data_IF_432992415536
#
_entry.id   IF_432992415536
#
_cell.length_a   1.000
_cell.length_b   1.000
_cell.length_c   1.000
_cell.angle_alpha   90.00
_cell.angle_beta   90.00
_cell.angle_gamma   90.00
#
_symmetry.space_group_name_H-M   'P 1'
#
loop_
_entity.id
_entity.type
_entity.pdbx_description
1 polymer ?
#
# COMPACT_ATOMS: atom_id res chain seq x y z
N UNK A 1 -3.90 -17.66 26.46
CA UNK A 1 -3.39 -18.12 24.92
C UNK A 1 -3.59 -16.65 24.60
N UNK A 2 -2.76 -15.48 24.11
CA UNK A 2 -3.04 -14.23 23.18
C UNK A 2 -3.22 -15.24 22.20
N UNK A 3 -4.39 -14.97 21.38
CA UNK A 3 -4.58 -15.45 20.19
C UNK A 3 -4.40 -14.66 19.06
N UNK A 4 -3.13 -15.02 17.91
CA UNK A 4 -2.39 -14.14 17.46
C UNK A 4 -3.31 -13.35 16.28
N UNK A 5 -2.85 -12.09 16.10
CA UNK A 5 -3.90 -11.10 14.72
C UNK A 5 -3.96 -11.88 13.92
N UNK A 6 -2.99 -12.73 13.20
CA UNK A 6 -3.16 -13.80 11.85
C UNK A 6 -4.15 -15.10 12.10
N UNK A 7 -4.73 -15.13 13.35
CA UNK A 7 -5.71 -16.37 13.76
C UNK A 7 -7.13 -16.04 13.28
N UNK A 8 -7.42 -14.16 13.10
CA UNK A 8 -8.54 -13.93 12.68
C UNK A 8 -9.54 -13.42 11.90
N UNK A 9 -8.40 -13.21 10.69
CA UNK A 9 -9.00 -13.23 9.27
C UNK A 9 -8.16 -14.30 7.89
N UNK A 10 -9.14 -14.61 7.23
CA UNK A 10 -8.44 -15.67 6.27
C UNK A 10 -6.71 -15.78 5.75
N UNK A 11 -6.26 -16.62 5.94
CA UNK A 11 -4.75 -17.01 5.33
C UNK A 11 -4.67 -17.41 4.16
N UNK A 12 -5.75 -17.91 3.27
CA UNK A 12 -5.92 -18.34 2.08
C UNK A 12 -6.73 -17.80 1.36
N UNK A 13 -5.64 -17.16 0.13
CA UNK A 13 -6.17 -16.67 -0.86
C UNK A 13 -7.35 -17.13 -2.05
N UNK A 14 -8.01 -16.29 -2.62
CA UNK A 14 -9.16 -16.37 -3.47
C UNK A 14 -8.44 -17.81 -4.21
N UNK A 15 -9.66 -18.95 -4.64
CA UNK A 15 -9.13 -19.47 -5.48
C UNK A 15 -8.41 -19.06 -7.37
N UNK A 16 -9.09 -17.74 -7.69
CA UNK A 16 -8.60 -17.08 -8.72
C UNK A 16 -7.08 -16.49 -8.56
N UNK A 17 -6.39 -16.63 -7.46
CA UNK A 17 -5.46 -15.56 -7.12
C UNK A 17 -4.33 -16.77 -7.94
N UNK A 18 -2.92 -15.71 -8.22
CA UNK A 18 -1.93 -15.89 -9.10
C UNK A 18 -0.95 -17.19 -8.27
N UNK A 19 -0.17 -17.80 -9.07
CA UNK A 19 0.67 -18.83 -8.26
C UNK A 19 1.43 -18.50 -7.83
N UNK A 20 1.37 -19.56 -6.69
CA UNK A 20 2.88 -19.11 -5.24
C UNK A 20 1.89 -18.35 -4.49
N UNK A 21 0.63 -18.12 -4.71
CA UNK A 21 0.31 -17.23 -3.33
C UNK A 21 -0.57 -18.67 -2.29
N UNK A 22 -0.44 -18.16 -1.03
CA UNK A 22 -1.22 -18.97 0.21
C UNK A 22 -3.08 -19.73 -0.76
N UNK A 23 -2.44 -21.14 -0.24
CA UNK A 23 -3.63 -21.89 -1.19
C UNK A 23 -3.73 -22.59 -2.97
N UNK A 24 -2.60 -21.86 -3.25
CA UNK A 24 -2.14 -22.42 -4.80
C UNK A 24 -0.76 -22.04 -4.87
N UNK A 25 -0.06 -23.23 -4.36
CA UNK A 25 1.25 -23.80 -4.29
C UNK A 25 1.28 -24.71 -5.28
N UNK A 26 2.98 -24.87 -6.08
CA UNK A 26 3.00 -26.64 -6.40
C UNK A 26 3.85 -27.08 -4.95
N UNK A 27 3.80 -28.76 -5.47
CA UNK A 27 4.42 -29.18 -4.17
C UNK A 27 5.99 -28.55 -3.79
N UNK A 28 6.72 -27.98 -4.46
CA UNK A 28 8.24 -27.47 -4.70
C UNK A 28 8.25 -26.30 -4.26
N UNK A 29 6.90 -25.47 -3.82
CA UNK A 29 7.04 -24.07 -3.71
C UNK A 29 6.12 -24.20 -2.47
N UNK A 30 5.43 -25.32 -1.89
CA UNK A 30 5.11 -25.66 -0.22
C UNK A 30 6.27 -26.27 0.41
N UNK A 31 7.34 -26.79 -0.50
CA UNK A 31 8.56 -27.39 0.25
C UNK A 31 9.34 -26.05 0.59
N UNK A 32 9.90 -25.36 -0.09
CA UNK A 32 10.72 -24.73 -0.31
C UNK A 32 9.98 -23.45 0.93
N UNK A 33 8.59 -23.10 0.95
CA UNK A 33 7.99 -22.91 2.54
C UNK A 33 8.40 -23.42 3.52
N UNK A 34 8.04 -24.57 3.82
CA UNK A 34 8.56 -25.39 4.95
C UNK A 34 10.37 -25.17 5.16
N UNK A 35 10.69 -25.33 3.91
CA UNK A 35 12.51 -25.11 4.33
C UNK A 35 13.32 -23.80 4.50
N UNK A 36 12.01 -22.34 4.20
CA UNK A 36 12.62 -20.97 4.25
C UNK A 36 12.06 -21.06 6.14
N UNK A 37 11.01 -21.15 6.23
CA UNK A 37 10.73 -20.97 7.27
C UNK A 37 11.94 -21.98 8.54
N UNK A 38 12.17 -22.72 8.42
CA UNK A 38 13.21 -23.61 9.69
C UNK A 38 14.47 -23.37 9.59
N UNK A 39 14.76 -22.80 8.22
CA UNK A 39 16.13 -21.78 8.13
C UNK A 39 16.03 -20.12 9.44
N UNK A 40 14.98 -19.65 8.97
CA UNK A 40 14.72 -18.50 9.74
C UNK A 40 14.49 -18.76 11.13
N UNK A 41 13.92 -20.10 11.54
CA UNK A 41 13.56 -20.56 13.18
C UNK A 41 15.00 -20.34 13.82
N UNK A 42 15.85 -21.63 12.70
CA UNK A 42 17.31 -21.52 13.66
C UNK A 42 18.08 -20.47 13.44
N UNK A 43 17.89 -19.80 12.75
CA UNK A 43 18.33 -17.93 13.07
C UNK A 43 17.74 -17.03 13.85
N UNK A 44 16.83 -17.82 14.71
CA UNK A 44 15.86 -17.27 16.31
C UNK A 44 15.04 -16.25 15.88
N UNK A 45 14.84 -16.20 14.13
CA UNK A 45 13.64 -15.24 14.19
C UNK A 45 11.86 -15.47 14.67
N UNK A 46 10.94 -15.13 15.37
CA UNK A 46 9.91 -15.38 16.16
C UNK A 46 8.42 -14.87 15.62
N UNK A 47 8.82 -13.38 14.48
CA UNK A 47 7.57 -12.83 13.84
C UNK A 47 7.88 -12.94 12.72
N UNK A 48 6.65 -12.53 11.85
CA UNK A 48 6.47 -12.22 10.36
C UNK A 48 6.93 -13.68 10.08
N UNK A 49 6.26 -15.11 10.44
CA UNK A 49 6.95 -16.08 10.14
C UNK A 49 5.75 -17.07 9.49
N UNK A 50 4.09 -16.00 9.57
CA UNK A 50 3.32 -16.51 8.65
C UNK A 50 3.42 -17.06 6.97
N UNK A 51 2.76 -17.83 6.77
CA UNK A 51 2.88 -18.31 5.18
C UNK A 51 2.58 -16.90 4.71
N UNK A 52 1.40 -16.31 4.23
CA UNK A 52 1.24 -15.13 3.95
C UNK A 52 2.59 -14.24 3.31
N UNK A 53 3.05 -13.77 4.38
CA UNK A 53 4.74 -13.76 4.81
C UNK A 53 5.50 -13.85 3.78
N UNK A 54 5.76 -15.04 4.16
CA UNK A 54 7.00 -15.91 4.37
C UNK A 54 6.64 -16.04 2.74
N UNK A 55 5.75 -16.13 1.66
CA UNK A 55 5.19 -16.43 0.55
C UNK A 55 5.99 -15.26 -0.29
N UNK A 56 5.66 -14.13 0.31
CA UNK A 56 5.75 -13.01 -0.51
C UNK A 56 7.59 -12.73 -0.24
N UNK A 57 8.01 -13.14 -0.29
CA UNK A 57 9.38 -12.79 0.09
C UNK A 57 9.89 -14.27 -1.02
N UNK A 58 9.54 -15.32 -1.10
CA UNK A 58 10.06 -16.43 -1.72
C UNK A 58 9.20 -15.74 -3.05
N UNK A 59 8.12 -15.33 -3.44
CA UNK A 59 7.45 -14.69 -4.99
C UNK A 59 8.79 -13.57 -5.40
N UNK A 60 9.11 -13.20 -4.46
CA UNK A 60 10.02 -11.66 -4.60
C UNK A 60 11.41 -12.45 -5.21
N UNK A 61 11.83 -13.20 -4.50
CA UNK A 61 12.98 -14.11 -5.05
C UNK A 61 12.79 -15.43 -5.73
N UNK A 62 11.58 -15.53 -6.40
CA UNK A 62 11.59 -16.56 -7.37
C UNK A 62 11.69 -17.40 -6.89
N UNK A 63 11.49 -17.95 -5.72
CA UNK A 63 11.44 -19.17 -4.85
C UNK A 63 13.04 -19.59 -4.86
N UNK A 64 14.18 -18.89 -5.08
CA UNK A 64 15.18 -18.70 -3.98
C UNK A 64 15.23 -18.75 -3.14
N UNK A 65 15.58 -20.21 -2.11
CA UNK A 65 15.68 -20.11 -0.51
C UNK A 65 16.60 -18.90 -0.05
N UNK A 66 17.74 -19.08 -0.36
CA UNK A 66 19.10 -18.14 -0.20
C UNK A 66 18.64 -16.77 -0.31
N UNK A 67 18.39 -16.27 -1.93
CA UNK A 67 17.70 -15.42 -1.79
C UNK A 67 16.89 -14.52 -0.61
N UNK A 68 15.74 -15.55 -0.49
CA UNK A 68 14.49 -14.97 0.21
C UNK A 68 15.23 -14.91 1.85
N UNK A 69 15.92 -15.68 2.47
CA UNK A 69 16.52 -15.88 3.66
C UNK A 69 17.51 -14.84 3.77
N UNK A 70 18.39 -13.85 2.88
CA UNK A 70 19.19 -13.04 2.62
C UNK A 70 18.17 -11.46 2.75
N UNK A 71 17.00 -11.39 1.75
CA UNK A 71 16.06 -10.51 1.89
C UNK A 71 15.18 -10.58 3.60
N UNK A 72 14.95 -11.22 3.98
CA UNK A 72 14.18 -11.57 5.39
C UNK A 72 15.27 -10.83 6.33
N UNK A 73 16.17 -11.48 6.12
CA UNK A 73 17.33 -10.84 7.06
C UNK A 73 17.40 -9.71 7.32
N UNK A 74 17.67 -9.14 6.12
CA UNK A 74 18.04 -7.57 5.49
C UNK A 74 17.03 -6.58 6.06
N UNK A 75 15.53 -7.45 5.82
CA UNK A 75 13.97 -6.48 5.82
C UNK A 75 14.40 -6.28 7.78
N UNK A 76 14.59 -7.12 8.72
CA UNK A 76 14.43 -7.23 9.83
C UNK A 76 15.30 -6.53 10.46
N UNK A 77 16.58 -6.40 9.84
CA UNK A 77 17.75 -5.10 10.05
C UNK A 77 16.97 -4.09 9.78
N UNK A 78 16.82 -4.01 8.97
CA UNK A 78 16.28 -2.56 8.44
C UNK A 78 14.97 -2.11 9.42
N UNK A 79 13.98 -3.16 9.57
CA UNK A 79 12.89 -2.68 10.60
C UNK A 79 13.59 -2.39 12.02
N UNK A 80 13.96 -2.74 12.49
CA UNK A 80 14.97 -2.21 13.43
C UNK A 80 15.70 -1.14 13.63
N UNK A 81 16.32 -0.93 12.46
CA UNK A 81 17.43 0.14 12.45
C UNK A 81 16.61 1.32 12.59
N UNK A 82 15.54 1.50 11.20
CA UNK A 82 14.66 2.27 10.73
C UNK A 82 13.34 3.01 11.83
N UNK A 83 12.94 2.14 12.74
CA UNK A 83 12.22 2.06 13.69
C UNK A 83 10.44 1.81 12.87
N UNK A 84 11.02 0.73 12.51
CA UNK A 84 9.39 0.62 11.85
C UNK A 84 8.70 -0.47 12.48
N UNK A 85 9.11 -0.81 13.50
CA UNK A 85 8.36 -1.59 14.61
C UNK A 85 7.50 -1.11 15.73
N UNK A 86 8.03 -0.05 15.86
CA UNK A 86 7.35 1.32 16.84
C UNK A 86 6.49 2.30 16.07
N UNK A 87 6.42 2.79 14.65
CA UNK A 87 6.16 3.55 13.95
C UNK A 87 4.65 3.82 14.23
N UNK A 88 4.09 2.91 14.17
CA UNK A 88 2.73 3.39 14.78
C UNK A 88 2.49 4.04 16.07
N UNK A 89 3.18 3.18 16.94
CA UNK A 89 3.17 3.93 18.80
C UNK A 89 3.91 5.17 18.75
N UNK A 90 4.74 5.50 17.71
CA UNK A 90 5.56 6.59 18.03
C UNK A 90 4.81 7.59 16.97
N UNK A 91 3.72 7.63 15.81
CA UNK A 91 2.59 8.55 15.59
C UNK A 91 1.73 8.47 16.51
N UNK A 92 1.23 7.74 17.73
CA UNK A 92 0.20 7.90 18.26
C UNK A 92 0.63 8.85 19.48
N UNK A 93 2.05 8.57 19.96
CA UNK A 93 2.68 9.43 20.91
C UNK A 93 2.65 11.28 20.33
N UNK A 94 3.02 11.25 19.38
CA UNK A 94 3.03 12.48 18.79
C UNK A 94 2.02 12.91 17.87
N UNK A 95 0.99 12.55 17.90
CA UNK A 95 -0.44 12.73 16.88
C UNK A 95 -0.38 13.73 16.55
N UNK A 96 -0.65 14.84 17.35
CA UNK A 96 -0.97 16.20 17.07
C UNK A 96 0.08 17.19 16.24
N UNK A 97 0.91 16.85 16.63
CA UNK A 97 2.12 17.56 15.60
C UNK A 97 1.69 16.72 14.30
N UNK A 98 1.99 15.53 13.90
CA UNK A 98 1.64 14.47 12.59
C UNK A 98 0.87 15.20 11.89
N UNK A 99 -0.61 15.12 12.83
CA UNK A 99 -1.85 15.44 12.54
C UNK A 99 -1.69 16.65 11.44
N UNK A 100 -1.16 17.80 12.39
CA UNK A 100 -1.63 19.23 12.14
C UNK A 100 -0.20 19.00 10.53
N UNK A 101 0.84 18.76 10.67
CA UNK A 101 1.73 18.60 9.24
C UNK A 101 0.73 18.04 8.14
N UNK A 102 0.06 16.56 8.28
CA UNK A 102 -0.21 15.60 7.66
C UNK A 102 -1.79 16.60 6.82
N UNK A 103 -2.70 17.26 7.96
CA UNK A 103 -3.28 18.47 7.37
C UNK A 103 -3.04 19.38 6.08
N UNK A 104 -2.08 19.88 6.06
CA UNK A 104 -1.38 21.15 5.66
C UNK A 104 -0.86 19.97 4.09
N UNK A 105 -0.06 18.76 4.35
CA UNK A 105 0.27 18.47 3.09
C UNK A 105 -0.86 17.91 2.41
N UNK A 106 -1.82 17.33 2.53
CA UNK A 106 -3.53 16.86 1.94
C UNK A 106 -3.95 18.02 1.52
N UNK A 107 -3.57 18.99 0.91
CA UNK A 107 -4.12 19.90 0.01
C UNK A 107 -3.17 20.15 -0.95
N UNK A 108 -2.07 19.93 -0.90
CA UNK A 108 -1.15 19.91 -1.89
C UNK A 108 -0.48 18.93 -2.75
N UNK A 109 -0.97 17.62 -1.32
CA UNK A 109 -0.49 16.66 -2.24
C UNK A 109 -1.39 15.40 -1.55
N UNK A 110 -2.65 15.33 -2.24
CA UNK A 110 -3.48 14.40 -1.52
C UNK A 110 -3.13 12.74 -1.56
N UNK A 111 -3.14 12.47 -0.96
CA UNK A 111 -3.33 10.94 -0.25
C UNK A 111 -4.14 10.42 0.05
N UNK A 112 -5.06 9.29 0.11
CA UNK A 112 -5.57 9.00 1.31
C UNK A 112 -6.65 7.09 0.34
N UNK A 113 -6.96 7.27 1.00
CA UNK A 113 -7.90 5.23 1.07
C UNK A 113 -9.27 5.64 0.65
N UNK A 114 -9.76 5.19 0.06
CA UNK A 114 -11.08 4.97 -0.47
C UNK A 114 -11.72 3.82 -0.94
N UNK A 115 -13.04 3.03 -0.03
CA UNK A 115 -12.99 1.79 -0.64
C UNK A 115 -12.47 0.75 -0.83
N UNK A 116 -12.58 -0.02 -1.63
CA UNK A 116 -11.72 -1.40 -2.55
C UNK A 116 -12.04 -1.39 -3.56
N UNK A 117 -11.81 -2.08 -4.43
CA UNK A 117 -11.90 -3.04 -5.56
C UNK A 117 -12.57 -3.94 -5.75
N UNK A 118 -12.76 -4.31 -7.23
CA UNK A 118 -13.72 -5.37 -7.07
C UNK A 118 -13.07 -7.16 -6.70
N UNK A 119 -11.58 -7.35 -6.45
CA UNK A 119 -11.14 -8.21 -5.77
C UNK A 119 -11.05 -7.78 -4.35
N UNK A 120 -11.43 -6.99 -3.71
CA UNK A 120 -10.99 -6.63 -2.51
C UNK A 120 -10.20 -6.31 -1.86
N UNK A 121 -9.06 -5.55 -2.65
CA UNK A 121 -7.95 -4.70 -1.92
C UNK A 121 -8.48 -3.62 -2.22
N UNK A 122 -7.30 -2.88 -0.80
CA UNK A 122 -7.35 -1.56 -0.57
C UNK A 122 -8.02 -0.34 -1.62
N UNK A 123 -8.47 0.43 -2.30
CA UNK A 123 -8.44 1.76 -3.29
C UNK A 123 -7.13 2.57 -2.49
N UNK A 124 -5.92 2.71 -2.89
CA UNK A 124 -5.32 4.40 -2.92
C UNK A 124 -5.50 5.15 -3.76
N UNK A 125 -5.36 6.43 -3.32
CA UNK A 125 -5.97 7.66 -4.56
C UNK A 125 -4.32 8.60 -4.41
N UNK A 126 -3.91 8.56 -4.88
CA UNK A 126 -2.62 9.88 -4.88
C UNK A 126 -2.61 10.55 -6.08
N UNK A 127 -2.61 12.03 -5.50
CA UNK A 127 -2.91 13.04 -6.91
C UNK A 127 -1.57 14.09 -6.75
N UNK A 128 -0.62 13.89 -7.77
CA UNK A 128 0.45 14.44 -7.93
C UNK A 128 0.28 16.38 -8.44
N UNK A 129 -0.74 16.53 -9.07
CA UNK A 129 -1.20 17.68 -10.40
C UNK A 129 -0.86 18.77 -9.45
N UNK A 130 -1.39 18.70 -8.16
CA UNK A 130 -1.11 20.28 -7.34
C UNK A 130 -0.23 20.26 -6.59
N UNK A 131 1.29 19.83 -6.86
CA UNK A 131 2.46 19.45 -6.04
C UNK A 131 3.17 20.56 -6.45
N UNK A 132 3.31 21.83 -5.67
CA UNK A 132 4.31 23.00 -5.40
C UNK A 132 5.28 22.45 -4.35
N UNK A 133 6.71 21.63 -4.89
CA UNK A 133 7.81 21.20 -4.34
C UNK A 133 8.30 21.99 -2.88
N UNK A 134 8.14 23.39 -3.35
CA UNK A 134 8.55 24.47 -2.89
C UNK A 134 8.00 24.71 -1.65
N UNK A 135 7.03 24.99 -1.64
CA UNK A 135 5.75 24.87 -0.43
C UNK A 135 5.66 23.74 0.49
N UNK A 136 5.41 22.80 -0.25
CA UNK A 136 5.92 21.16 0.41
C UNK A 136 7.22 21.43 1.17
N UNK A 137 8.48 21.48 1.17
CA UNK A 137 9.59 21.75 1.68
C UNK A 137 9.69 22.91 2.70
N UNK A 138 8.91 23.56 2.62
CA UNK A 138 8.36 24.63 3.90
C UNK A 138 7.67 23.98 5.30
N UNK A 139 7.21 22.47 4.91
CA UNK A 139 5.96 21.87 5.86
C UNK A 139 6.72 20.45 6.33
N UNK A 140 7.16 19.79 5.10
CA UNK A 140 8.19 18.78 5.65
C UNK A 140 9.57 18.63 4.69
N UNK A 141 9.55 17.19 5.15
CA UNK A 141 11.45 16.65 4.49
C UNK A 141 10.69 15.42 3.73
N UNK A 142 12.17 15.20 3.26
CA UNK A 142 12.27 13.95 2.50
C UNK A 142 11.80 12.82 3.27
N UNK A 143 12.62 13.02 4.10
CA UNK A 143 12.99 12.07 5.30
C UNK A 143 11.27 11.58 6.07
N UNK A 144 11.13 12.79 6.33
CA UNK A 144 9.49 12.83 6.89
C UNK A 144 8.82 11.91 6.24
N UNK A 145 8.49 12.83 4.60
CA UNK A 145 7.37 11.80 3.42
C UNK A 145 7.74 10.18 3.44
N UNK A 146 9.39 9.96 3.53
CA UNK A 146 9.85 8.10 3.51
C UNK A 146 9.04 7.84 5.01
N UNK A 147 9.19 8.43 5.94
CA UNK A 147 8.93 7.97 7.20
C UNK A 147 7.27 7.88 7.22
N UNK A 148 6.34 8.86 6.74
CA UNK A 148 5.03 8.72 6.57
C UNK A 148 4.04 7.59 5.41
N UNK A 149 5.63 6.95 4.81
CA UNK A 149 5.06 5.66 3.72
C UNK A 149 5.43 4.68 4.34
N UNK A 150 6.11 4.78 5.11
CA UNK A 150 6.39 3.37 5.77
C UNK A 150 5.24 3.43 6.50
N UNK A 151 4.81 3.75 7.91
CA UNK A 151 4.08 4.25 8.66
C UNK A 151 2.28 3.53 7.44
N UNK A 152 2.12 4.25 6.64
CA UNK A 152 0.87 3.74 5.80
C UNK A 152 1.34 2.51 5.40
N UNK A 153 2.09 1.86 5.44
CA UNK A 153 2.26 0.36 5.18
C UNK A 153 2.50 -0.62 6.24
N UNK A 154 2.73 0.09 7.69
CA UNK A 154 2.76 -0.83 8.53
C UNK A 154 0.91 -0.44 9.01
N UNK A 155 0.43 0.75 8.40
CA UNK A 155 -0.93 0.78 8.80
C UNK A 155 -1.89 -0.22 8.26
N UNK A 156 -1.70 -0.46 6.69
CA UNK A 156 -2.02 -1.28 5.73
C UNK A 156 -1.37 -2.97 5.75
N UNK A 157 -0.71 -3.37 6.44
CA UNK A 157 -0.55 -4.47 6.88
C UNK A 157 -1.29 -4.66 8.10
N UNK A 158 -1.44 -3.85 9.24
CA UNK A 158 -2.32 -4.45 10.58
C UNK A 158 -3.30 -3.87 10.34
N UNK A 159 -4.06 -3.45 9.57
CA UNK A 159 -5.21 -2.97 10.05
C UNK A 159 -5.88 -3.27 8.41
N UNK A 160 -5.82 -2.32 7.19
CA UNK A 160 -6.29 -2.42 5.71
C UNK A 160 -6.44 -3.81 5.51
N UNK A 161 -5.13 -4.41 5.37
CA UNK A 161 -5.27 -5.82 4.65
C UNK A 161 -6.01 -6.91 5.67
N UNK A 162 -6.07 -6.84 7.29
CA UNK A 162 -7.08 -8.24 7.64
C UNK A 162 -8.51 -7.40 7.99
N UNK A 163 -9.20 -6.89 7.69
CA UNK A 163 -10.35 -6.23 7.83
C UNK A 163 -10.73 -6.22 6.07
N UNK A 164 -10.08 -5.95 5.01
CA UNK A 164 -10.12 -6.41 3.79
C UNK A 164 -10.52 -8.21 3.45
N UNK A 165 -9.82 -8.81 4.34
CA UNK A 165 -9.80 -10.10 3.62
C UNK A 165 -10.79 -10.61 4.78
N UNK A 166 -11.38 -10.32 5.81
CA UNK A 166 -12.56 -10.47 6.29
C UNK A 166 -13.53 -10.36 6.05
N UNK A 167 -13.68 -9.16 5.12
CA UNK A 167 -14.45 -8.72 3.98
C UNK A 167 -15.04 -9.36 3.04
N UNK A 168 -13.95 -10.07 2.44
CA UNK A 168 -13.76 -10.62 1.44
C UNK A 168 -13.83 -12.35 1.83
N UNK A 169 -13.80 -12.67 2.47
CA UNK A 169 -13.90 -14.28 3.01
C UNK A 169 -12.59 -15.02 2.47
N UNK A 170 -11.50 -14.22 2.09
CA UNK A 170 -10.29 -14.96 1.71
C UNK A 170 -9.16 -13.70 1.46
N UNK A 171 -7.79 -14.24 1.93
CA UNK A 171 -6.73 -13.05 2.11
C UNK A 171 -6.50 -12.16 1.05
N UNK A 172 -6.87 -11.15 1.49
CA UNK A 172 -5.73 -10.22 0.76
C UNK A 172 -4.66 -9.81 1.15
N UNK A 173 -3.71 -9.31 -0.02
CA UNK A 173 -2.58 -9.21 -0.04
C UNK A 173 -2.02 -7.90 -0.19
N UNK A 174 -2.92 -7.45 -1.40
CA UNK A 174 -2.05 -6.42 -2.16
C UNK A 174 -3.39 -4.90 -2.43
N UNK A 175 -2.61 -3.67 -2.42
CA UNK A 175 -3.31 -2.70 -2.94
C UNK A 175 -3.92 -2.32 -4.29
N UNK A 176 -4.71 -1.18 -4.78
CA UNK A 176 -5.34 -1.18 -6.10
C UNK A 176 -5.01 0.53 -5.83
N UNK A 177 -4.08 0.95 -6.43
CA UNK A 177 -3.80 2.61 -6.56
C UNK A 177 -3.62 3.01 -7.75
N UNK A 178 -4.64 4.19 -7.76
CA UNK A 178 -4.73 4.85 -8.68
C UNK A 178 -3.82 6.70 -8.95
N UNK A 179 -2.92 6.74 -9.64
CA UNK A 179 -1.72 7.48 -9.44
C UNK A 179 -2.56 9.08 -10.48
N UNK A 180 -2.86 9.87 -10.29
CA UNK A 180 -3.06 10.94 -10.89
C UNK A 180 -2.08 12.02 -10.92
N UNK A 181 -1.94 12.17 -12.28
CA UNK A 181 -0.93 13.18 -12.59
C UNK A 181 -1.19 14.86 -13.53
N UNK A 182 -2.62 14.84 -13.37
CA UNK A 182 -3.19 16.01 -13.60
C UNK A 182 -3.03 17.56 -12.98
N UNK A 183 -2.14 18.21 -14.49
CA UNK A 183 -1.15 19.49 -14.06
C UNK A 183 -0.02 19.16 -13.51
N UNK A 184 0.53 18.12 -13.68
CA UNK A 184 1.98 17.96 -12.88
C UNK A 184 3.07 18.59 -14.03
N UNK A 185 3.76 19.27 -14.16
CA UNK A 185 4.97 19.75 -15.06
C UNK A 185 5.78 18.78 -15.18
N UNK A 186 6.50 18.50 -16.73
CA UNK A 186 7.43 17.76 -16.36
C UNK A 186 9.02 18.06 -15.41
N UNK A 187 9.01 19.08 -15.44
CA UNK A 187 9.77 19.69 -14.64
C UNK A 187 9.90 19.37 -13.47
N UNK A 188 8.94 19.55 -12.29
CA UNK A 188 8.26 19.01 -11.38
C UNK A 188 8.82 17.43 -10.83
N UNK A 189 8.52 16.63 -12.28
CA UNK A 189 8.78 14.85 -12.53
C UNK A 189 10.27 14.86 -12.02
N UNK A 190 10.76 15.65 -12.82
CA UNK A 190 12.20 15.31 -12.60
C UNK A 190 13.03 15.64 -11.22
N UNK A 191 12.49 16.44 -10.34
CA UNK A 191 13.04 16.91 -9.33
C UNK A 191 12.70 15.84 -8.21
N UNK A 192 11.58 15.02 -8.26
CA UNK A 192 11.09 13.89 -7.94
C UNK A 192 11.99 12.47 -7.68
N UNK A 193 12.54 12.54 -8.79
CA UNK A 193 13.64 11.44 -9.43
C UNK A 193 13.78 10.41 -8.23
N UNK A 194 14.68 11.44 -7.23
CA UNK A 194 15.44 10.55 -6.61
C UNK A 194 14.41 9.92 -5.22
N UNK A 195 13.26 10.76 -4.66
CA UNK A 195 12.00 10.53 -3.78
C UNK A 195 11.92 9.05 -4.35
N UNK A 196 11.21 8.96 -5.90
CA UNK A 196 10.85 7.73 -6.52
C UNK A 196 11.36 6.41 -6.26
N UNK A 197 12.77 6.78 -6.69
CA UNK A 197 14.09 5.63 -6.31
C UNK A 197 14.17 5.32 -4.70
N UNK A 198 13.84 5.93 -3.88
CA UNK A 198 14.15 5.84 -2.58
C UNK A 198 12.64 5.06 -1.72
N UNK A 199 11.56 5.61 -2.48
CA UNK A 199 10.20 4.53 -2.42
C UNK A 199 10.14 3.48 -2.84
N UNK A 200 10.81 3.33 -4.39
CA UNK A 200 11.09 2.18 -4.45
C UNK A 200 11.85 1.06 -4.12
N UNK A 201 12.98 1.75 -3.68
CA UNK A 201 14.07 0.71 -2.28
C UNK A 201 13.43 0.22 -1.66
N UNK A 202 12.85 1.09 -0.99
CA UNK A 202 11.68 0.82 0.65
C UNK A 202 10.63 -0.42 0.29
N UNK A 203 9.99 -0.24 -0.92
CA UNK A 203 8.79 -1.08 -1.53
C UNK A 203 9.26 -2.21 -1.99
N UNK A 204 10.03 -2.58 -2.56
CA UNK A 204 10.93 -3.31 -3.10
C UNK A 204 11.52 -4.27 -2.19
N UNK A 205 12.26 -3.77 -1.35
CA UNK A 205 13.02 -4.74 -0.62
C UNK A 205 12.89 -4.91 1.05
N UNK A 206 11.83 -4.05 1.38
CA UNK A 206 11.51 -4.31 2.97
C UNK A 206 9.88 -4.55 2.93
N UNK A 207 8.98 -4.48 1.83
CA UNK A 207 7.40 -4.39 1.45
C UNK A 207 7.31 -5.35 0.35
N UNK A 208 7.75 -6.72 0.23
CA UNK A 208 7.21 -7.25 -1.07
C UNK A 208 6.47 -7.61 -1.15
N UNK A 209 6.00 -7.81 -2.55
CA UNK A 209 4.74 -8.32 -3.25
C UNK A 209 3.25 -7.74 -2.83
N UNK A 210 3.20 -6.40 -2.62
CA UNK A 210 2.36 -5.37 -1.79
C UNK A 210 1.50 -4.51 -2.57
N UNK A 211 2.22 -4.59 -3.97
CA UNK A 211 1.20 -4.20 -5.28
C UNK A 211 0.25 -5.04 -6.11
N UNK A 212 -1.06 -4.56 -6.54
CA UNK A 212 -1.95 -5.56 -6.54
C UNK A 212 -2.16 -4.76 -8.05
N UNK A 213 -2.58 -3.51 -8.34
CA UNK A 213 -2.76 -2.91 -9.63
C UNK A 213 -2.97 -1.30 -9.62
N UNK A 214 -1.77 -0.97 -10.29
CA UNK A 214 -1.28 0.44 -10.34
C UNK A 214 -1.72 1.17 -11.00
N UNK A 215 -2.71 2.44 -11.62
CA UNK A 215 -3.17 2.80 -12.75
C UNK A 215 -2.90 4.61 -12.38
N UNK A 216 -2.15 4.71 -13.68
CA UNK A 216 -1.57 5.98 -13.97
C UNK A 216 -2.50 6.86 -15.00
N UNK A 217 -2.96 7.80 -14.51
CA UNK A 217 -3.74 8.74 -15.11
C UNK A 217 -3.46 10.06 -15.11
N UNK A 218 -4.07 10.63 -16.27
CA UNK A 218 -4.11 12.30 -16.93
C UNK A 218 -2.41 12.31 -17.31
N UNK A 219 -1.79 11.72 -17.64
CA UNK A 219 0.18 11.67 -17.90
C UNK A 219 0.37 12.57 -18.83
N UNK A 220 1.34 13.33 -18.51
CA UNK A 220 1.55 14.87 -19.59
C UNK A 220 2.33 14.01 -20.60
N UNK A 221 2.02 14.74 -21.92
CA UNK A 221 2.93 14.40 -23.39
C UNK A 221 4.30 14.41 -22.74
N UNK A 222 5.20 13.11 -23.08
CA UNK A 222 6.16 13.07 -22.60
C UNK A 222 6.62 11.96 -21.24
N UNK A 223 5.29 11.56 -21.07
CA UNK A 223 5.68 10.85 -19.17
C UNK A 223 6.10 9.61 -19.87
N UNK A 224 5.53 8.63 -20.91
CA UNK A 224 6.05 7.55 -21.34
C UNK A 224 7.68 7.85 -21.28
N UNK A 225 8.40 9.04 -21.81
CA UNK A 225 9.80 8.78 -22.05
C UNK A 225 10.47 9.25 -20.49
N UNK A 226 10.21 9.60 -19.62
CA UNK A 226 10.20 9.90 -18.59
C UNK A 226 10.14 8.40 -17.50
N UNK A 227 9.00 7.78 -17.77
CA UNK A 227 8.14 6.24 -17.26
C UNK A 227 9.43 5.34 -17.53
N UNK A 228 10.66 5.73 -18.85
CA UNK A 228 11.61 5.05 -18.95
C UNK A 228 12.73 5.06 -18.08
N UNK A 229 12.77 6.33 -17.53
CA UNK A 229 14.00 6.47 -16.32
C UNK A 229 13.68 6.09 -15.69
N UNK A 230 12.65 5.63 -15.33
CA UNK A 230 11.87 5.15 -13.83
C UNK A 230 11.98 3.72 -13.55
N UNK A 231 11.69 2.92 -14.92
CA UNK A 231 11.38 1.79 -15.24
C UNK A 231 12.21 0.56 -14.71
N UNK A 232 13.90 1.42 -15.15
CA UNK A 232 15.54 0.22 -14.76
C UNK A 232 15.25 0.25 -12.79
N UNK A 233 14.68 1.28 -12.18
CA UNK A 233 14.36 1.13 -10.76
C UNK A 233 13.28 0.20 -10.07
N UNK A 234 12.87 -0.43 -11.45
CA UNK A 234 11.20 -1.33 -10.30
C UNK A 234 11.76 -2.50 -11.14
N UNK A 235 11.35 -3.98 -10.44
CA UNK A 235 11.38 -5.24 -10.77
C UNK A 235 10.12 -5.39 -12.11
N UNK A 236 10.69 -6.27 -12.58
CA UNK A 236 9.77 -6.71 -14.10
C UNK A 236 8.33 -7.11 -14.04
N UNK A 237 8.32 -7.58 -12.56
CA UNK A 237 6.91 -7.90 -12.04
C UNK A 237 6.25 -7.37 -11.56
N UNK A 238 6.61 -5.79 -10.85
CA UNK A 238 6.41 -4.93 -10.82
C UNK A 238 5.73 -3.81 -11.74
N UNK A 239 6.65 -3.62 -12.82
CA UNK A 239 6.23 -3.32 -14.05
C UNK A 239 4.49 -3.37 -14.45
N UNK A 240 4.62 -4.98 -14.45
CA UNK A 240 3.44 -5.63 -15.26
C UNK A 240 2.28 -5.24 -14.78
N UNK A 241 2.45 -4.62 -13.53
CA UNK A 241 1.46 -4.16 -12.77
C UNK A 241 0.74 -2.71 -12.95
N UNK A 242 1.76 -2.51 -13.40
CA UNK A 242 1.24 -0.84 -14.04
C UNK A 242 0.95 -0.31 -15.22
N UNK A 243 -0.18 0.16 -15.06
CA UNK A 243 -0.67 0.81 -16.08
C UNK A 243 -1.23 2.30 -16.44
N UNK A 244 -0.43 2.63 -17.03
CA UNK A 244 -0.36 3.79 -17.80
C UNK A 244 -1.44 4.14 -18.52
N UNK A 245 -2.74 4.83 -18.18
CA UNK A 245 -4.31 5.18 -19.13
C UNK A 245 -4.60 6.45 -19.74
N UNK A 246 -4.36 6.27 -21.24
CA UNK A 246 -4.78 7.74 -21.86
C UNK A 246 -6.48 7.93 -21.53
N UNK A 247 -6.93 9.05 -22.28
CA UNK A 247 -8.36 9.37 -22.36
C UNK A 247 -9.41 8.61 -21.87
N UNK A 248 -9.17 6.92 -22.22
CA UNK A 248 -10.44 6.50 -21.92
C UNK A 248 -10.28 5.31 -20.34
N UNK A 249 -9.28 6.30 -19.87
CA UNK A 249 -9.28 5.62 -17.95
C UNK A 249 -10.54 5.73 -17.44
N UNK A 250 -11.74 5.56 -17.66
CA UNK A 250 -12.43 5.94 -16.84
C UNK A 250 -12.68 4.58 -16.97
N UNK A 251 -13.23 4.23 -18.24
CA UNK A 251 -13.75 2.98 -18.76
C UNK A 251 -13.12 1.99 -18.32
N UNK A 252 -11.15 1.76 -18.39
CA UNK A 252 -10.44 1.02 -17.72
C UNK A 252 -10.54 0.67 -16.26
N UNK A 253 -10.61 2.07 -15.20
CA UNK A 253 -10.96 2.14 -13.50
C UNK A 253 -12.27 1.19 -13.66
N UNK A 254 -13.30 1.49 -13.98
CA UNK A 254 -14.36 0.96 -13.96
C UNK A 254 -14.55 -0.81 -14.41
N UNK A 255 -13.69 -0.97 -14.96
CA UNK A 255 -13.42 -2.67 -14.97
C UNK A 255 -13.07 -3.21 -13.80
N UNK A 256 -12.20 -2.48 -13.01
CA UNK A 256 -11.36 -3.12 -11.98
C UNK A 256 -11.83 -2.53 -11.14
N UNK A 257 -13.09 -1.62 -10.78
CA UNK A 257 -13.44 -0.12 -9.45
C UNK A 257 -14.73 -0.21 -9.43
N UNK A 258 -15.69 -0.71 -8.81
CA UNK A 258 -17.02 -0.63 -8.49
C UNK A 258 -17.66 0.93 -8.48
N UNK A 259 -18.46 1.31 -9.67
CA UNK A 259 -18.96 2.47 -9.58
C UNK A 259 -19.11 3.45 -8.85
N UNK A 260 -19.94 2.72 -7.36
CA UNK A 260 -19.77 3.18 -6.16
C UNK A 260 -19.08 3.49 -4.95
N UNK A 261 -17.54 2.72 -5.52
CA UNK A 261 -16.50 3.06 -4.81
C UNK A 261 -15.43 3.84 -5.46
N UNK A 262 -15.91 4.14 -6.94
CA UNK A 262 -15.24 5.48 -7.19
C UNK A 262 -15.63 6.65 -7.14
N UNK A 263 -14.40 7.46 -6.83
CA UNK A 263 -15.06 8.80 -6.54
C UNK A 263 -15.65 9.73 -7.84
N UNK A 264 -16.52 10.83 -7.86
CA UNK A 264 -17.28 11.15 -8.95
C UNK A 264 -16.10 11.84 -9.92
N UNK A 265 -14.96 12.25 -9.72
CA UNK A 265 -14.05 12.83 -10.73
C UNK A 265 -13.62 12.05 -11.37
N UNK A 266 -13.19 10.88 -11.00
CA UNK A 266 -12.53 9.96 -11.76
C UNK A 266 -13.51 8.70 -12.56
N UNK A 267 -14.96 9.01 -12.57
CA UNK A 267 -16.22 8.48 -13.56
C UNK A 267 -17.21 7.91 -12.77
N UNK A 268 -16.78 7.69 -11.23
CA UNK A 268 -18.15 6.80 -10.76
C UNK A 268 -18.48 7.35 -9.55
N UNK A 269 -19.73 7.41 -9.00
CA UNK A 269 -20.97 7.81 -8.25
C UNK A 269 -20.21 7.93 -6.78
N UNK A 270 -19.24 7.48 -6.39
CA UNK A 270 -18.75 8.04 -4.76
C UNK A 270 -18.49 9.17 -4.32
N UNK A 271 -19.58 9.98 -3.63
CA UNK A 271 -19.17 11.03 -3.03
C UNK A 271 -19.09 10.95 -1.41
N UNK A 272 -18.55 12.40 -0.94
CA UNK A 272 -18.45 12.09 0.58
C UNK A 272 -19.35 12.21 1.11
N UNK A 273 -19.86 11.88 2.23
CA UNK A 273 -21.44 12.27 3.36
C UNK A 273 -21.54 13.64 3.61
N UNK A 274 -20.71 14.36 3.91
CA UNK A 274 -20.49 15.72 3.92
C UNK A 274 -20.30 16.59 2.76
N UNK A 275 -21.08 17.24 2.10
CA UNK A 275 -20.45 17.96 0.71
C UNK A 275 -18.80 19.32 1.03
N UNK A 276 -18.94 19.34 2.30
CA UNK A 276 -17.59 20.15 2.77
C UNK A 276 -16.54 19.28 2.99
N UNK A 277 -16.89 18.24 3.41
CA UNK A 277 -15.44 17.30 3.11
C UNK A 277 -14.86 16.99 1.58
N UNK A 278 -13.48 17.02 2.29
CA UNK A 278 -12.55 16.94 0.43
C UNK A 278 -12.14 15.61 0.58
N UNK A 279 -12.81 14.53 -0.62
CA UNK A 279 -11.66 13.12 -0.37
C UNK A 279 -10.09 13.06 -0.06
N UNK A 280 -9.42 13.90 0.32
CA UNK A 280 -7.87 13.80 0.58
C UNK A 280 -7.73 13.94 2.19
N UNK A 281 -9.15 13.37 2.94
CA UNK A 281 -9.28 13.06 4.54
C UNK A 281 -9.80 12.12 4.19
N UNK A 282 -9.91 11.52 3.30
CA UNK A 282 -11.24 10.01 2.79
C UNK A 282 -9.98 9.06 3.80
N UNK A 283 -10.73 8.18 4.60
CA UNK A 283 -9.97 6.74 4.81
C UNK A 283 -11.42 5.63 5.19
N UNK A 284 -12.18 5.79 3.91
CA UNK A 284 -12.92 5.09 4.55
C UNK A 284 -13.10 3.66 3.54
N UNK A 285 -13.20 2.30 4.02
CA UNK A 285 -13.33 1.12 4.27
C UNK A 285 -13.77 0.35 4.95
N UNK A 286 -13.37 -1.23 4.77
CA UNK A 286 -13.43 -2.09 5.41
C UNK A 286 -12.65 -1.92 6.92
N UNK A 287 -12.08 -1.12 6.97
CA UNK A 287 -11.17 -0.68 8.16
C UNK A 287 -11.43 -0.17 9.09
N UNK A 288 -13.26 0.63 8.81
CA UNK A 288 -13.49 1.11 9.48
C UNK A 288 -15.05 0.92 9.84
N UNK A 289 -15.09 -0.32 9.14
CA UNK A 289 -16.22 -0.67 9.33
C UNK A 289 -16.46 -1.94 10.87
N UNK A 290 -17.14 -1.33 12.07
CA UNK A 290 -17.00 -2.53 12.92
C UNK A 290 -17.29 -4.19 12.83
N UNK A 291 -17.81 -4.56 11.86
CA UNK A 291 -17.99 -5.67 11.17
C UNK A 291 -16.86 -6.63 11.08
N UNK A 292 -15.78 -5.80 10.58
CA UNK A 292 -14.34 -6.44 10.37
C UNK A 292 -13.79 -6.10 11.43
N UNK A 293 -13.42 -5.14 12.08
CA UNK A 293 -12.41 -4.74 12.81
C UNK A 293 -12.36 -5.91 13.79
N UNK A 294 -10.87 -6.37 13.88
CA UNK A 294 -10.72 -7.33 14.58
C UNK A 294 -9.85 -7.11 16.16
N UNK A 295 -8.97 -7.88 16.51
CA UNK A 295 -8.26 -7.87 17.41
C UNK A 295 -7.33 -6.61 17.53
N UNK A 296 -6.96 -6.41 16.11
CA UNK A 296 -6.11 -4.81 15.97
C UNK A 296 -6.37 -3.75 16.42
N UNK A 297 -7.63 -3.98 16.68
CA UNK A 297 -8.48 -2.39 16.54
C UNK A 297 -8.70 -1.57 15.54
N UNK A 298 -9.21 -0.37 16.01
CA UNK A 298 -9.65 0.94 15.09
C UNK A 298 -8.05 0.86 14.45
N UNK A 299 -7.73 1.47 13.16
CA UNK A 299 -7.24 2.30 12.87
C UNK A 299 -6.83 3.52 12.85
N UNK A 300 -6.02 4.20 13.40
CA UNK A 300 -5.91 5.45 13.73
C UNK A 300 -6.53 6.42 13.16
N UNK A 301 -7.37 7.25 13.35
CA UNK A 301 -8.00 8.45 12.81
C UNK A 301 -6.82 9.91 12.83
N UNK A 302 -6.32 9.80 11.76
CA UNK A 302 -5.33 10.83 11.06
C UNK A 302 -6.17 12.00 10.65
N UNK A 303 -7.58 12.35 10.35
CA UNK A 303 -8.08 13.74 10.38
C UNK A 303 -8.96 13.86 10.64
N UNK A 304 -8.79 13.83 12.20
CA UNK A 304 -9.93 14.06 13.22
C UNK A 304 -11.33 13.31 13.17
N UNK A 305 -12.29 13.64 14.44
CA UNK A 305 -13.78 13.09 13.84
C UNK A 305 -14.35 13.15 12.44
N UNK A 306 -13.94 12.66 11.53
CA UNK A 306 -15.41 11.84 10.41
C UNK A 306 -15.93 10.58 10.84
N UNK A 307 -17.32 11.46 11.69
CA UNK A 307 -17.81 10.45 11.96
C UNK A 307 -18.65 9.80 10.84
N UNK A 308 -18.41 8.00 10.11
CA UNK A 308 -18.83 7.64 9.36
C UNK A 308 -19.75 7.32 10.12
N UNK A 309 -21.10 8.30 10.34
CA UNK A 309 -22.91 7.63 11.16
C UNK A 309 -23.06 6.53 9.65
N UNK A 310 -23.59 5.44 10.00
CA UNK A 310 -23.50 4.22 9.43
C UNK A 310 -25.42 4.57 8.56
#
# INVERSE_FOLDING_TARGET
MTTSILDTYPQICSPNALPGTPGNLTKEQEEALLQFRSILLEKNYKERLDDSTLLRFLRARKFDINASVEMFVETERWREEYGANTIIEDYENNKEAEDKERIKLAKMYPQYYHHIDKDGRPLYFEELGGINLKKMYKITTEKQMLRNLVKEYELFARYRVPACSRRAGYLIETSCTVLDLKGISLSNAYHVLSYIKDVADISQNYYPERMGKFYIIHSPFGFSTMFKMVKPFLDPVTVSKIFILGSSYKKELLKQIPIDNLPVKYGGTSVLHNPNDKFYYSDIGPWRDPRYIGPEGEIPNFFGKFTVTS
#
